data_IF_348572634318
#
_entry.id   IF_348572634318
#
_cell.length_a   1.000
_cell.length_b   1.000
_cell.length_c   1.000
_cell.angle_alpha   90.00
_cell.angle_beta   90.00
_cell.angle_gamma   90.00
#
_symmetry.space_group_name_H-M   'P 1'
#
loop_
_entity.id
_entity.type
_entity.pdbx_description
1 polymer ?
#
# COMPACT_ATOMS: atom_id res chain seq x y z
N UNK A 1 8.16 -9.03 -12.61
CA UNK A 1 8.28 -9.12 -11.43
C UNK A 1 8.88 -10.23 -10.79
N UNK A 2 9.70 -10.81 -10.51
CA UNK A 2 10.51 -11.98 -9.56
C UNK A 2 10.68 -11.54 -8.40
N UNK A 3 10.58 -12.68 -7.45
CA UNK A 3 11.26 -12.55 -5.99
C UNK A 3 12.66 -12.70 -5.96
N UNK A 4 13.00 -11.55 -5.30
CA UNK A 4 14.20 -11.71 -4.86
C UNK A 4 14.63 -12.27 -3.54
N UNK A 5 13.45 -12.76 -2.55
CA UNK A 5 14.00 -13.97 -1.13
C UNK A 5 12.81 -14.92 -1.19
N UNK A 6 13.48 -16.06 -0.54
CA UNK A 6 12.37 -17.08 -0.71
C UNK A 6 10.52 -16.94 -0.08
N UNK A 7 10.76 -15.92 1.19
CA UNK A 7 9.10 -15.64 1.73
C UNK A 7 8.58 -14.27 0.97
N UNK A 8 9.30 -14.05 -0.12
CA UNK A 8 8.76 -13.23 -0.94
C UNK A 8 7.71 -13.89 -2.34
N UNK A 9 8.11 -15.02 -2.65
CA UNK A 9 7.02 -16.58 -3.25
C UNK A 9 6.08 -16.21 -2.81
N UNK A 10 5.48 -16.88 -1.77
CA UNK A 10 4.46 -16.79 -1.49
C UNK A 10 3.58 -15.89 -1.45
N UNK A 11 4.57 -14.26 -1.65
CA UNK A 11 3.34 -12.87 -1.18
C UNK A 11 3.40 -12.87 -2.85
N UNK A 12 4.15 -13.52 -3.91
CA UNK A 12 3.84 -12.97 -5.24
C UNK A 12 3.04 -14.18 -5.87
N UNK A 13 2.55 -15.24 -5.01
CA UNK A 13 1.68 -16.35 -5.13
C UNK A 13 0.27 -15.82 -4.91
N UNK A 14 0.36 -15.15 -3.67
CA UNK A 14 -1.17 -14.77 -3.24
C UNK A 14 -1.32 -13.40 -3.94
N UNK A 15 -0.43 -12.84 -4.65
CA UNK A 15 -0.63 -11.59 -5.26
C UNK A 15 -1.62 -12.12 -6.75
N UNK A 16 -0.99 -13.01 -6.97
CA UNK A 16 -1.80 -13.72 -8.52
C UNK A 16 -2.66 -14.21 -7.94
N UNK A 17 -3.30 -15.13 -7.18
CA UNK A 17 -4.63 -15.64 -6.28
C UNK A 17 -5.38 -14.67 -6.45
N UNK A 18 -6.65 -14.59 -7.64
CA UNK A 18 -7.88 -14.19 -8.09
C UNK A 18 -8.88 -14.38 -6.94
N UNK A 19 -8.93 -15.28 -6.00
CA UNK A 19 -9.81 -16.07 -5.45
C UNK A 19 -9.46 -14.58 -4.08
N UNK A 20 -8.58 -13.89 -3.51
CA UNK A 20 -8.09 -13.33 -2.61
C UNK A 20 -8.60 -11.56 -3.19
N UNK A 21 -9.84 -11.49 -2.73
CA UNK A 21 -10.47 -10.11 -2.70
C UNK A 21 -9.65 -9.13 -1.79
N UNK A 22 -9.27 -9.54 -0.80
CA UNK A 22 -8.36 -8.59 0.53
C UNK A 22 -7.65 -9.43 1.04
N UNK A 23 -5.87 -9.01 0.73
CA UNK A 23 -5.20 -9.56 1.03
C UNK A 23 -4.20 -8.79 2.12
N UNK A 24 -3.48 -9.17 3.25
CA UNK A 24 -3.03 -8.84 4.06
C UNK A 24 -1.53 -9.19 4.05
N UNK A 25 -0.55 -8.01 4.56
CA UNK A 25 0.80 -8.39 4.02
C UNK A 25 1.48 -7.66 4.84
N UNK A 26 1.90 -8.24 5.95
CA UNK A 26 2.88 -8.10 6.92
C UNK A 26 4.19 -8.04 7.07
N UNK A 27 5.36 -7.17 7.56
CA UNK A 27 6.42 -7.36 7.82
C UNK A 27 7.43 -6.23 7.86
N UNK A 28 8.47 -6.29 8.04
CA UNK A 28 9.34 -5.13 8.48
C UNK A 28 9.64 -4.16 7.07
N UNK A 29 10.09 -2.93 7.31
CA UNK A 29 10.45 -1.94 6.36
C UNK A 29 12.00 -2.72 5.62
N UNK A 30 11.54 -2.58 4.44
CA UNK A 30 12.62 -3.07 2.99
C UNK A 30 12.14 -4.99 2.29
N UNK A 31 11.15 -4.78 3.49
CA UNK A 31 10.75 -6.12 2.60
C UNK A 31 10.48 -6.27 0.98
N UNK A 32 9.97 -5.07 0.62
CA UNK A 32 9.31 -4.72 -0.74
C UNK A 32 7.84 -5.24 -0.66
N UNK A 33 7.15 -5.49 0.36
CA UNK A 33 5.90 -5.38 0.34
C UNK A 33 4.84 -4.33 -0.23
N UNK A 34 5.00 -2.88 -0.29
CA UNK A 34 4.26 -1.90 -0.64
C UNK A 34 4.46 -1.78 -2.32
N UNK A 35 6.34 -1.73 -2.73
CA UNK A 35 6.11 -2.21 -4.07
C UNK A 35 5.67 -3.30 -5.03
N UNK A 36 5.92 -3.84 -4.39
CA UNK A 36 5.24 -5.51 -5.06
C UNK A 36 3.90 -5.23 -4.89
N UNK A 37 2.92 -5.01 -4.35
CA UNK A 37 1.46 -4.68 -4.40
C UNK A 37 1.39 -3.71 -5.67
N UNK A 38 2.13 -2.93 -5.68
CA UNK A 38 1.80 -1.31 -6.81
C UNK A 38 2.32 -2.05 -8.25
N UNK A 39 3.72 -2.69 -8.33
CA UNK A 39 3.67 -3.02 -9.39
C UNK A 39 2.89 -4.36 -9.94
N UNK A 40 2.17 -5.39 -8.94
CA UNK A 40 1.61 -5.78 -9.68
C UNK A 40 0.55 -5.45 -10.03
N UNK A 41 -0.52 -4.47 -9.31
CA UNK A 41 -1.28 -3.61 -9.82
C UNK A 41 -1.16 -2.79 -10.72
N UNK A 42 -0.24 -2.40 -11.35
CA UNK A 42 0.35 -1.70 -12.59
C UNK A 42 0.17 -2.79 -13.96
N UNK A 43 0.47 -3.91 -13.43
CA UNK A 43 0.56 -4.82 -14.45
C UNK A 43 -0.86 -5.28 -14.86
N UNK A 44 -1.90 -5.47 -13.85
CA UNK A 44 -2.89 -5.57 -14.02
C UNK A 44 -4.13 -4.37 -14.94
N UNK A 45 -3.39 -3.13 -14.68
CA UNK A 45 -4.00 -2.19 -15.32
C UNK A 45 -3.58 -1.99 -16.35
N UNK A 46 -1.96 -2.13 -17.42
CA UNK A 46 -1.30 -1.88 -18.24
C UNK A 46 -2.46 -3.60 -19.11
N UNK A 47 -2.69 -5.09 -18.10
CA UNK A 47 -3.46 -5.96 -19.20
C UNK A 47 -5.06 -5.51 -19.41
N UNK A 48 -5.72 -4.24 -18.93
CA UNK A 48 -7.21 -3.62 -18.74
C UNK A 48 -7.76 -4.90 -17.64
N UNK A 49 -6.93 -5.56 -16.71
CA UNK A 49 -7.70 -6.44 -16.06
C UNK A 49 -8.54 -5.70 -14.75
N UNK A 50 -8.16 -4.22 -14.64
CA UNK A 50 -8.36 -3.44 -13.48
C UNK A 50 -8.51 -2.56 -14.59
N UNK A 51 -9.74 -1.31 -13.66
CA UNK A 51 -9.75 0.15 -14.48
C UNK A 51 -9.12 1.51 -13.83
N UNK A 52 -8.58 0.92 -12.74
CA UNK A 52 -7.58 1.81 -11.78
C UNK A 52 -6.92 1.43 -10.30
N UNK A 53 -5.88 2.28 -9.95
CA UNK A 53 -4.93 2.06 -8.86
C UNK A 53 -5.31 3.04 -8.22
N UNK A 54 -5.70 2.65 -6.71
CA UNK A 54 -6.26 3.24 -5.65
C UNK A 54 -5.29 3.28 -4.67
N UNK A 55 -3.87 4.30 -4.71
CA UNK A 55 -2.68 4.31 -3.53
C UNK A 55 -3.68 5.02 -2.42
N UNK A 56 -3.61 4.32 -1.02
CA UNK A 56 -3.52 4.80 -0.05
C UNK A 56 -3.09 4.58 1.50
N UNK A 57 -2.81 5.95 1.71
CA UNK A 57 -2.02 5.95 3.03
C UNK A 57 -2.96 6.78 4.50
N UNK A 58 -2.60 6.30 5.41
CA UNK A 58 -3.09 6.95 6.82
C UNK A 58 -2.54 8.53 7.02
N UNK A 59 -3.35 9.20 7.36
CA UNK A 59 -2.75 10.45 7.77
C UNK A 59 -2.52 10.03 9.10
N UNK A 60 -0.93 10.12 9.58
CA UNK A 60 -0.58 10.17 11.17
C UNK A 60 -0.32 11.75 11.41
N UNK A 61 -1.23 11.94 12.20
CA UNK A 61 -1.39 13.59 12.99
C UNK A 61 0.32 13.26 13.98
N UNK A 62 1.51 13.30 12.95
CA UNK A 62 2.65 13.40 13.89
C UNK A 62 2.90 14.88 13.92
N UNK A 63 2.26 15.56 15.35
CA UNK A 63 2.70 17.00 15.21
C UNK A 63 1.90 18.07 14.32
N UNK A 64 1.01 17.89 13.58
CA UNK A 64 -0.21 19.00 12.70
C UNK A 64 -0.83 18.55 12.20
N UNK A 65 -1.92 18.75 12.00
CA UNK A 65 -3.13 18.62 10.55
C UNK A 65 -2.46 18.61 9.39
N UNK A 66 -3.01 17.66 8.65
CA UNK A 66 -2.56 18.29 6.88
C UNK A 66 -3.83 19.34 6.89
N UNK A 67 -3.05 20.61 7.30
CA UNK A 67 -3.63 21.79 7.06
C UNK A 67 -2.91 23.19 7.02
N UNK A 68 -2.87 23.86 6.19
CA UNK A 68 -2.08 24.94 5.66
C UNK A 68 -0.93 25.27 5.16
N UNK A 69 -0.65 24.24 3.36
CA UNK A 69 -0.24 24.41 2.46
C UNK A 69 -0.66 25.09 0.78
N UNK A 70 -0.92 25.97 0.82
CA UNK A 70 -1.84 26.72 -0.27
C UNK A 70 -1.45 25.58 -1.51
N UNK A 71 -2.23 25.22 -2.62
CA UNK A 71 -1.70 23.86 -3.25
C UNK A 71 -3.17 23.11 -3.48
N UNK A 72 -3.29 22.24 -4.59
CA UNK A 72 -4.10 21.01 -4.68
C UNK A 72 -4.11 20.09 -4.19
N UNK A 73 -5.28 19.53 -3.68
CA UNK A 73 -4.90 18.09 -3.10
C UNK A 73 -3.70 17.10 -3.15
N UNK A 74 -3.49 16.92 -4.59
CA UNK A 74 -2.54 16.52 -5.26
C UNK A 74 -1.15 16.63 -4.75
N UNK A 75 -0.70 17.89 -5.00
CA UNK A 75 0.30 18.43 -4.34
C UNK A 75 0.68 18.22 -3.28
N UNK A 76 -0.46 18.23 -2.17
CA UNK A 76 0.06 18.43 -0.84
C UNK A 76 0.35 16.82 -0.04
N UNK A 77 -0.08 16.03 -0.74
CA UNK A 77 0.26 14.20 -0.52
C UNK A 77 0.93 13.95 -1.73
N UNK A 78 1.62 14.57 -2.02
CA UNK A 78 2.29 14.22 -3.77
C UNK A 78 3.70 13.51 -2.69
N UNK A 79 4.38 14.72 -1.49
CA UNK A 79 5.52 13.95 -0.94
C UNK A 79 5.46 12.68 -0.26
N UNK A 80 4.25 12.38 0.51
CA UNK A 80 3.97 11.14 1.28
C UNK A 80 4.12 10.29 0.13
N UNK A 81 3.42 9.87 -1.11
CA UNK A 81 3.50 9.50 -1.87
C UNK A 81 5.21 9.15 -3.05
N UNK A 82 5.61 9.75 -2.48
CA UNK A 82 6.73 9.97 -3.74
C UNK A 82 7.71 9.59 -4.05
N UNK A 83 8.30 8.52 -2.66
CA UNK A 83 8.98 7.67 -2.68
C UNK A 83 8.61 6.28 -3.62
N UNK A 84 7.52 5.63 -3.15
CA UNK A 84 6.51 4.76 -3.77
C UNK A 84 6.48 4.88 -5.66
N UNK A 85 6.10 6.61 -5.72
CA UNK A 85 5.65 6.81 -7.24
C UNK A 85 7.20 6.55 -8.05
N UNK A 86 8.60 7.14 -7.58
CA UNK A 86 10.09 6.94 -7.95
C UNK A 86 10.23 5.23 -8.23
N UNK A 87 10.18 4.81 -7.48
CA UNK A 87 10.35 3.50 -7.73
C UNK A 87 9.07 2.56 -8.41
N UNK A 88 8.02 2.84 -8.75
CA UNK A 88 7.17 2.64 -9.61
C UNK A 88 7.76 3.00 -11.29
N UNK A 89 8.45 4.69 -11.37
CA UNK A 89 8.87 5.18 -12.35
C UNK A 89 9.63 4.22 -12.93
N UNK A 90 10.38 4.17 -12.06
CA UNK A 90 11.79 2.77 -12.07
C UNK A 90 11.50 1.51 -12.79
N UNK A 91 10.46 1.20 -12.20
CA UNK A 91 9.86 0.10 -12.78
C UNK A 91 9.14 -0.42 -13.79
N UNK A 92 8.26 0.87 -14.52
CA UNK A 92 8.00 1.04 -15.73
C UNK A 92 9.25 1.62 -16.58
N UNK A 93 10.52 1.55 -16.23
CA UNK A 93 11.35 1.88 -17.68
C UNK A 93 11.34 4.01 -17.98
N UNK A 94 10.82 4.54 -17.05
CA UNK A 94 9.99 5.85 -17.50
C UNK A 94 11.62 6.58 -16.15
N UNK A 95 12.44 7.09 -17.01
CA UNK A 95 13.04 8.11 -16.30
C UNK A 95 12.82 9.60 -15.78
N UNK A 96 11.39 9.62 -16.65
CA UNK A 96 11.07 11.04 -16.91
C UNK A 96 9.62 11.37 -16.05
N UNK A 97 9.28 9.87 -15.43
CA UNK A 97 8.17 10.21 -14.58
C UNK A 97 6.72 10.22 -15.87
N UNK A 98 6.77 10.94 -16.79
CA UNK A 98 6.04 11.31 -17.63
C UNK A 98 4.97 9.68 -17.92
N UNK A 99 5.22 8.66 -17.89
CA UNK A 99 3.86 7.66 -17.69
C UNK A 99 3.29 7.80 -16.70
N UNK A 100 3.83 7.66 -15.43
CA UNK A 100 3.22 8.07 -14.09
C UNK A 100 2.64 9.12 -14.12
N UNK A 101 2.88 10.72 -14.47
CA UNK A 101 1.83 11.39 -14.73
C UNK A 101 0.71 11.60 -15.38
N UNK A 102 0.69 10.68 -16.33
CA UNK A 102 -0.20 10.48 -17.69
C UNK A 102 -1.03 9.34 -17.08
N UNK A 103 -0.80 8.35 -16.08
CA UNK A 103 -1.86 7.89 -15.36
C UNK A 103 -2.51 8.55 -14.43
N UNK A 104 -1.50 9.36 -13.59
CA UNK A 104 -2.27 9.96 -12.64
C UNK A 104 -2.99 10.94 -13.02
N UNK A 105 -3.21 11.94 -14.58
CA UNK A 105 -3.99 12.67 -14.98
C UNK A 105 -5.37 11.80 -15.39
N UNK A 106 -4.75 11.06 -16.08
CA UNK A 106 -5.81 10.50 -16.32
C UNK A 106 -7.20 9.55 -15.63
N UNK A 107 -6.30 9.78 -14.25
CA UNK A 107 -7.32 8.89 -12.65
C UNK A 107 -7.20 7.34 -13.43
N UNK A 108 -6.25 7.12 -14.14
CA UNK A 108 -5.75 5.36 -13.48
C UNK A 108 -5.34 5.05 -12.43
N UNK A 109 -4.28 6.55 -12.21
CA UNK A 109 -3.90 6.03 -10.53
C UNK A 109 -4.14 7.17 -9.84
N UNK A 110 -5.09 6.67 -8.61
CA UNK A 110 -5.56 8.20 -7.73
C UNK A 110 -4.85 7.76 -6.35
N UNK A 111 -4.26 8.57 -6.03
CA UNK A 111 -3.44 9.24 -4.44
C UNK A 111 -4.69 9.24 -3.93
N UNK A 112 -4.55 9.04 -2.76
CA UNK A 112 -5.59 9.67 -1.80
C UNK A 112 -5.38 9.30 -0.06
N UNK A 113 -5.63 10.44 0.47
CA UNK A 113 -5.07 10.32 2.08
C UNK A 113 -6.50 9.23 2.35
N UNK A 114 -6.56 8.39 3.33
CA UNK A 114 -7.45 7.80 4.05
C UNK A 114 -8.71 8.10 3.89
N UNK A 115 -8.72 9.04 4.77
CA UNK A 115 -10.09 10.06 5.28
C UNK A 115 -10.86 10.31 4.29
N UNK A 116 -10.79 10.52 2.65
CA UNK A 116 -11.13 10.90 1.96
C UNK A 116 -11.73 10.01 1.31
N UNK A 117 -11.60 8.41 1.32
CA UNK A 117 -12.41 7.34 0.85
C UNK A 117 -13.53 7.33 1.55
N UNK A 118 -14.06 7.75 2.84
CA UNK A 118 -15.10 8.09 3.50
C UNK A 118 -16.79 8.43 2.44
N UNK A 119 -17.49 7.51 2.29
CA UNK A 119 -18.77 7.68 1.69
C UNK A 119 -18.82 7.50 0.19
N UNK A 120 -17.25 7.07 -0.31
CA UNK A 120 -16.98 6.68 -1.73
C UNK A 120 -17.47 5.10 -2.04
N UNK A 121 -17.71 4.62 -3.38
CA UNK A 121 -17.29 3.20 -3.66
C UNK A 121 -16.63 3.03 -4.25
N UNK A 122 -15.56 1.94 -4.56
CA UNK A 122 -14.24 1.64 -5.18
C UNK A 122 -14.90 0.46 -5.99
N UNK A 123 -15.01 0.48 -7.64
CA UNK A 123 -14.77 -0.12 -8.19
C UNK A 123 -14.25 -0.41 -9.09
N UNK A 124 -13.89 -1.74 -9.94
CA UNK A 124 -13.46 -2.07 -10.71
C UNK A 124 -11.56 -1.63 -10.15
N UNK A 125 -11.25 -1.41 -9.27
CA UNK A 125 -9.96 -1.47 -8.76
C UNK A 125 -9.02 -1.98 -7.98
N UNK A 126 -7.83 -1.78 -8.10
CA UNK A 126 -6.81 -2.47 -7.08
C UNK A 126 -6.55 -1.60 -6.13
N UNK A 127 -7.14 -1.42 -4.75
CA UNK A 127 -6.73 -0.69 -3.43
C UNK A 127 -5.84 -1.00 -2.95
N UNK A 128 -5.03 -0.55 -2.82
CA UNK A 128 -3.58 -0.50 -1.86
C UNK A 128 -3.37 0.74 -0.70
N UNK A 129 -3.75 0.17 0.47
CA UNK A 129 -3.60 0.73 1.74
C UNK A 129 -1.73 0.60 2.25
N UNK A 130 -1.04 1.71 2.02
CA UNK A 130 0.26 1.37 2.76
C UNK A 130 0.51 2.19 4.36
N UNK A 131 0.93 1.40 4.74
CA UNK A 131 1.30 1.55 6.21
C UNK A 131 -0.18 1.42 6.70
N UNK A 132 -0.64 0.56 7.48
CA UNK A 132 -1.94 0.06 7.39
C UNK A 132 -2.42 0.12 8.97
N UNK A 133 -0.78 -0.04 9.51
CA UNK A 133 -0.96 -0.18 10.74
C UNK A 133 -0.97 0.90 11.62
N UNK A 134 -0.88 2.11 10.71
CA UNK A 134 -0.97 3.46 10.87
C UNK A 134 -2.44 3.84 10.65
N UNK A 135 -3.59 3.26 10.17
CA UNK A 135 -4.84 3.12 10.32
C UNK A 135 -5.53 3.11 11.82
N UNK A 136 -6.27 3.39 12.07
CA UNK A 136 -7.44 2.72 13.31
C UNK A 136 -8.56 2.21 13.17
N UNK A 137 -8.74 1.64 14.02
CA UNK A 137 -9.79 0.43 14.06
C UNK A 137 -10.65 1.02 12.70
N UNK A 138 -11.21 2.07 13.41
CA UNK A 138 -12.55 2.80 12.66
C UNK A 138 -11.75 3.17 11.28
N UNK A 139 -11.07 3.49 10.74
CA UNK A 139 -10.44 3.83 9.34
C UNK A 139 -10.46 2.59 8.96
N UNK A 140 -9.41 1.74 9.49
CA UNK A 140 -9.70 0.33 8.56
C UNK A 140 -11.18 -0.43 8.41
N UNK A 141 -11.55 -0.33 9.40
CA UNK A 141 -13.24 -1.23 8.96
C UNK A 141 -13.94 -0.09 7.41
N UNK A 142 -13.62 1.53 7.91
CA UNK A 142 -13.85 2.44 7.05
C UNK A 142 -13.32 1.85 5.53
N UNK A 143 -12.58 1.86 5.39
CA UNK A 143 -11.99 1.28 4.20
C UNK A 143 -12.19 0.00 3.81
N UNK A 144 -12.43 -0.98 4.31
CA UNK A 144 -12.55 -2.62 3.94
C UNK A 144 -13.77 -2.53 3.47
N UNK A 145 -14.85 -2.02 4.07
CA UNK A 145 -16.31 -1.31 3.53
C UNK A 145 -16.59 -0.69 2.38
N UNK A 146 -15.35 -0.05 1.71
CA UNK A 146 -15.17 0.51 0.44
C UNK A 146 -15.34 -0.17 -0.78
N UNK A 147 -14.60 -1.00 -1.07
CA UNK A 147 -15.11 -1.96 -2.57
C UNK A 147 -16.18 -2.36 -2.88
N UNK A 148 -16.34 -2.59 -3.85
CA UNK A 148 -18.08 -2.97 -4.76
C UNK A 148 -17.09 -3.71 -6.00
N UNK A 149 -17.94 -4.11 -6.93
CA UNK A 149 -17.66 -5.58 -7.91
C UNK A 149 -16.32 -5.14 -8.46
N UNK A 150 -15.79 -6.15 -8.75
CA UNK A 150 -13.99 -5.61 -9.33
C UNK A 150 -12.79 -5.43 -8.14
N UNK A 151 -13.34 -4.95 -7.54
CA UNK A 151 -12.33 -4.18 -6.61
C UNK A 151 -11.50 -5.47 -5.97
N UNK A 152 -10.28 -5.11 -5.70
CA UNK A 152 -9.57 -5.85 -4.68
C UNK A 152 -8.71 -4.90 -3.94
N UNK A 153 -8.90 -5.02 -2.80
CA UNK A 153 -8.27 -4.74 -1.31
C UNK A 153 -6.75 -4.90 -0.97
N UNK A 154 -5.27 -4.64 -1.14
CA UNK A 154 -4.21 -4.65 -0.01
C UNK A 154 -4.00 -4.19 0.51
N UNK A 155 -3.56 -4.80 1.76
CA UNK A 155 -3.43 -3.58 3.29
C UNK A 155 -2.03 -4.04 3.31
N UNK A 156 -1.14 -3.57 3.46
CA UNK A 156 0.28 -3.69 3.79
C UNK A 156 0.74 -2.78 4.91
N UNK A 157 1.67 -3.75 5.62
CA UNK A 157 2.11 -2.61 7.13
C UNK A 157 3.22 -3.53 7.85
N UNK A 158 3.44 -2.92 8.58
CA UNK A 158 4.19 -3.87 10.04
C UNK A 158 3.75 -3.68 11.31
N UNK A 159 3.65 -4.52 11.84
CA UNK A 159 2.55 -5.12 12.71
C UNK A 159 2.80 -3.80 14.21
N UNK A 160 4.39 -4.19 14.25
CA UNK A 160 5.43 -3.88 15.19
C UNK A 160 5.66 -2.32 15.20
N UNK A 161 5.27 -1.67 14.64
CA UNK A 161 5.58 -0.44 14.36
C UNK A 161 4.70 0.62 13.95
N UNK A 162 3.67 1.04 14.88
CA UNK A 162 2.85 2.04 14.80
C UNK A 162 3.02 3.33 15.30
N UNK A 163 2.53 4.43 14.28
CA UNK A 163 3.22 5.74 15.31
C UNK A 163 1.58 6.48 15.48
N UNK A 164 0.77 5.48 15.65
CA UNK A 164 -0.37 6.43 16.24
C UNK A 164 -0.13 6.08 17.95
N UNK A 165 -0.61 7.62 18.21
CA UNK A 165 -1.00 7.40 19.78
C UNK A 165 -1.27 6.76 20.36
N UNK A 166 -0.87 6.37 21.61
CA UNK A 166 -0.95 5.23 22.58
C UNK A 166 -2.94 4.88 22.94
N UNK A 167 -3.68 6.18 22.74
CA UNK A 167 -5.29 5.81 22.89
C UNK A 167 -5.59 5.15 22.00
N UNK A 168 -5.13 5.21 21.06
CA UNK A 168 -5.83 5.00 19.59
C UNK A 168 -5.15 3.50 19.49
N UNK A 169 -6.42 2.59 19.15
CA UNK A 169 -6.14 1.36 18.38
C UNK A 169 -6.01 0.93 17.38
N UNK A 170 -4.75 0.46 16.96
CA UNK A 170 -4.76 0.01 15.80
C UNK A 170 -5.65 -0.95 14.61
N UNK A 171 -5.55 -0.70 13.53
CA UNK A 171 -6.65 -1.57 12.90
C UNK A 171 -6.14 -2.64 12.25
N UNK A 172 -4.41 -2.32 11.82
CA UNK A 172 -4.11 -3.59 11.36
C UNK A 172 -3.59 -5.20 12.10
N UNK A 173 -3.86 -4.92 13.34
CA UNK A 173 -3.32 -6.36 13.99
C UNK A 173 -4.69 -6.73 13.93
N UNK A 174 -5.71 -5.93 14.78
CA UNK A 174 -7.43 -6.72 14.54
C UNK A 174 -8.20 -6.67 13.60
N UNK A 175 -7.43 -6.77 12.36
CA UNK A 175 -8.00 -6.93 11.33
C UNK A 175 -7.76 -8.37 10.35
N UNK A 176 -6.62 -8.36 10.76
CA UNK A 176 -5.72 -9.52 10.54
C UNK A 176 -5.95 -10.86 11.18
N UNK A 177 -6.30 -10.62 12.87
CA UNK A 177 -7.03 -11.00 13.62
C UNK A 177 -8.76 -11.61 13.03
N UNK A 178 -9.02 -11.00 13.23
CA UNK A 178 -11.11 -11.32 12.44
C UNK A 178 -10.85 -11.87 11.11
N UNK A 179 -10.24 -11.45 10.30
CA UNK A 179 -10.40 -11.12 8.61
C UNK A 179 -9.66 -12.65 8.09
N UNK A 180 -9.78 -13.86 8.25
CA UNK A 180 -9.27 -14.91 7.96
C UNK A 180 -10.54 -15.84 7.11
N UNK A 181 -9.85 -16.37 6.04
CA UNK A 181 -10.54 -17.51 5.15
C UNK A 181 -11.09 -16.88 4.75
N UNK A 182 -11.54 -17.65 3.23
CA UNK A 182 -12.73 -17.44 1.96
C UNK A 182 -11.47 -16.71 1.20
N UNK A 183 -12.47 -15.40 1.18
CA UNK A 183 -11.52 -14.29 -0.10
C UNK A 183 -11.28 -13.65 0.69
N UNK A 184 -9.92 -14.09 1.64
CA UNK A 184 -9.25 -13.50 2.30
C UNK A 184 -7.61 -14.26 2.70
N UNK A 185 -6.70 -13.54 2.04
CA UNK A 185 -5.11 -13.62 2.48
C UNK A 185 -4.49 -13.44 3.24
N UNK A 186 -3.30 -13.78 4.01
CA UNK A 186 -2.93 -13.25 4.91
C UNK A 186 -1.23 -13.72 4.65
N UNK A 187 -0.10 -12.76 4.34
CA UNK A 187 1.39 -13.09 4.12
C UNK A 187 2.02 -12.62 5.18
N UNK A 188 3.21 -13.14 5.91
CA UNK A 188 3.79 -12.67 7.16
C UNK A 188 5.39 -12.57 6.42
N UNK A 189 5.83 -11.67 5.87
CA UNK A 189 7.34 -11.29 5.25
C UNK A 189 8.27 -10.94 7.21
N UNK A 190 9.54 -11.91 7.08
CA UNK A 190 10.35 -11.41 7.87
C UNK A 190 11.44 -10.74 7.67
N UNK A 191 12.28 -10.89 8.58
CA UNK A 191 14.10 -10.11 8.41
C UNK A 191 14.71 -10.33 7.23
N UNK A 192 14.64 -11.81 7.09
CA UNK A 192 15.40 -12.33 6.11
C UNK A 192 14.86 -12.03 4.82
N UNK A 193 13.54 -11.21 4.49
CA UNK A 193 12.62 -10.75 3.66
C UNK A 193 13.58 -9.40 3.47
N UNK A 194 14.73 -8.82 3.91
CA UNK A 194 14.52 -7.54 4.18
C UNK A 194 15.57 -7.29 3.08
N UNK A 195 15.28 -6.58 1.67
CA UNK A 195 16.89 -6.51 0.89
C UNK A 195 16.93 -4.96 0.81
N UNK A 196 18.24 -4.97 1.16
CA UNK A 196 18.87 -3.82 1.38
C UNK A 196 20.11 -3.18 0.55
N UNK A 197 20.70 -2.57 0.03
CA UNK A 197 22.41 -2.07 -0.33
C UNK A 197 22.97 -2.51 1.15
N UNK A 198 24.18 -3.29 0.85
CA UNK A 198 24.97 -3.68 1.80
C UNK A 198 25.64 -2.58 2.65
N UNK A 199 25.81 -1.44 2.72
CA UNK A 199 25.98 -0.55 3.16
C UNK A 199 24.91 -0.18 4.07
N UNK A 200 23.37 -0.17 4.00
CA UNK A 200 22.05 -0.47 4.65
C UNK A 200 22.30 -1.20 5.56
N UNK A 201 23.02 -2.58 5.39
CA UNK A 201 22.83 -3.34 6.84
C UNK A 201 24.41 -2.97 7.59
N UNK A 202 25.20 -3.00 6.65
CA UNK A 202 26.27 -2.83 7.72
C UNK A 202 25.47 -1.09 8.95
N UNK A 203 25.34 -0.04 8.25
CA UNK A 203 24.54 1.00 9.43
C UNK A 203 23.73 0.21 10.29
N UNK A 204 22.83 -0.53 9.65
CA UNK A 204 21.81 -1.10 10.65
C UNK A 204 22.55 -2.20 11.38
N UNK A 205 23.44 -2.63 11.34
CA UNK A 205 24.06 -3.98 12.17
C UNK A 205 25.16 -2.83 13.40
N UNK A 206 25.39 -1.81 12.77
CA UNK A 206 26.23 -0.74 13.75
C UNK A 206 25.43 0.14 14.66
N UNK A 207 24.58 0.05 14.73
CA UNK A 207 23.73 1.35 15.58
C UNK A 207 23.06 0.86 17.03
#
# INVERSE_FOLDING_TARGET
MTARTPGQRPYLAALRNPDYQLLFVTGPAGTGKTFLAASHALQQLQRGEIRRIVLVRPTVTCGGELGYHKGDLGEKVGPYFAPLLDALCEYLGDETGAAMDRLIESRQVIISPLQYLRGSTLRGACVILDEGQNATEQQMFMLLTRPGDGTRVIVTGDLEQTDLPARLLPGLPRAVERLRGGLMGHVRLGPADIVRSPLVQQVVSQW
#
